data_IF_771015925464
#
_entry.id   IF_771015925464
#
_cell.length_a   1.000
_cell.length_b   1.000
_cell.length_c   1.000
_cell.angle_alpha   90.00
_cell.angle_beta   90.00
_cell.angle_gamma   90.00
#
_symmetry.space_group_name_H-M   'P 1'
#
loop_
_entity.id
_entity.type
_entity.pdbx_description
1 polymer ?
#
# COMPACT_ATOMS: atom_id res chain seq x y z
N UNK A 1 -55.96 5.33 28.48
CA UNK A 1 -54.15 5.05 27.93
C UNK A 1 -53.15 4.81 28.92
N UNK A 2 -52.38 3.86 29.05
CA UNK A 2 -51.35 3.90 30.01
C UNK A 2 -50.26 4.43 29.49
N UNK A 3 -49.83 5.55 29.70
CA UNK A 3 -47.82 5.62 30.02
C UNK A 3 -46.93 5.14 30.36
N UNK A 4 -46.72 4.50 29.08
CA UNK A 4 -45.05 3.82 29.07
C UNK A 4 -44.01 4.60 29.46
N UNK A 5 -43.38 4.84 30.55
CA UNK A 5 -42.48 5.22 30.92
C UNK A 5 -40.89 4.56 30.54
N UNK A 6 -40.15 4.79 29.83
CA UNK A 6 -38.61 4.41 29.25
C UNK A 6 -37.46 4.77 30.41
N UNK A 7 -37.48 4.57 30.70
CA UNK A 7 -36.14 4.82 32.04
C UNK A 7 -35.17 3.95 31.41
N UNK A 8 -34.64 5.54 30.74
CA UNK A 8 -32.70 4.80 30.58
C UNK A 8 -31.69 4.82 31.41
N UNK A 9 -30.99 3.58 31.90
CA UNK A 9 -29.91 3.42 33.05
C UNK A 9 -28.68 3.58 32.07
N UNK A 10 -28.15 4.83 32.86
CA UNK A 10 -26.88 5.25 32.56
C UNK A 10 -25.97 4.39 33.18
N UNK A 11 -25.16 3.37 32.27
CA UNK A 11 -24.31 2.37 32.91
C UNK A 11 -22.40 3.69 33.26
N UNK A 12 -22.14 3.74 34.23
CA UNK A 12 -21.13 4.35 34.35
C UNK A 12 -20.50 3.73 33.72
N UNK A 13 -19.47 4.92 32.85
CA UNK A 13 -18.05 4.77 31.81
C UNK A 13 -17.10 4.38 32.36
N UNK A 14 -17.10 4.02 33.18
CA UNK A 14 -15.31 4.08 34.40
C UNK A 14 -14.77 2.70 34.05
N UNK A 15 -15.43 1.66 33.76
CA UNK A 15 -15.04 0.38 33.60
C UNK A 15 -14.52 -0.28 32.03
N UNK A 16 -14.79 0.43 31.17
CA UNK A 16 -14.93 0.12 29.50
C UNK A 16 -13.45 -0.07 28.95
N UNK A 17 -12.48 1.09 29.65
CA UNK A 17 -11.10 1.02 29.27
C UNK A 17 -10.44 0.08 29.14
N UNK A 18 -10.70 -0.88 30.51
CA UNK A 18 -9.48 -1.56 30.87
C UNK A 18 -9.87 -2.80 30.51
N UNK A 19 -11.09 -3.35 29.42
CA UNK A 19 -11.74 -4.36 29.28
C UNK A 19 -10.82 -4.29 27.56
N UNK A 20 -10.81 -3.25 27.05
CA UNK A 20 -10.95 -2.44 25.91
C UNK A 20 -9.71 -2.75 25.30
N UNK A 21 -8.28 -2.90 25.95
CA UNK A 21 -6.81 -2.57 26.71
C UNK A 21 -6.61 -3.89 26.62
N UNK A 22 -7.51 -5.24 27.01
CA UNK A 22 -7.17 -6.54 27.16
C UNK A 22 -7.51 -7.55 26.16
N UNK A 23 -8.56 -6.97 25.32
CA UNK A 23 -9.25 -6.97 23.89
C UNK A 23 -8.09 -6.90 22.65
N UNK A 24 -7.68 -6.05 23.19
CA UNK A 24 -6.79 -5.50 22.05
C UNK A 24 -5.31 -6.10 22.43
N UNK A 25 -5.07 -6.32 23.31
CA UNK A 25 -3.96 -7.50 23.57
C UNK A 25 -3.55 -9.09 23.00
N UNK A 26 -5.02 -9.35 23.46
CA UNK A 26 -5.26 -10.73 23.12
C UNK A 26 -5.71 -11.11 21.52
N UNK A 27 -5.45 -10.24 21.12
CA UNK A 27 -5.93 -9.98 19.27
C UNK A 27 -4.60 -9.67 18.72
N UNK A 28 -3.68 -8.51 18.99
CA UNK A 28 -2.55 -8.47 18.97
C UNK A 28 -1.88 -9.93 18.68
N UNK A 29 -1.83 -10.99 19.80
CA UNK A 29 -1.22 -12.05 20.08
C UNK A 29 -1.73 -13.02 19.20
N UNK A 30 -2.99 -13.30 18.67
CA UNK A 30 -3.36 -14.10 17.52
C UNK A 30 -2.51 -13.53 16.90
N UNK A 31 -2.73 -12.82 16.16
CA UNK A 31 -2.30 -11.74 14.64
C UNK A 31 -0.83 -12.60 14.98
N UNK A 32 -0.13 -12.61 15.46
CA UNK A 32 1.44 -12.61 15.52
C UNK A 32 1.88 -14.25 15.55
N UNK A 33 0.49 -15.01 16.31
CA UNK A 33 0.62 -16.30 16.25
C UNK A 33 0.27 -16.67 14.90
N UNK A 34 -0.64 -16.05 14.03
CA UNK A 34 -0.94 -16.44 12.76
C UNK A 34 0.39 -15.71 11.94
N UNK A 35 0.57 -14.97 12.15
CA UNK A 35 1.73 -14.45 10.82
C UNK A 35 2.88 -14.69 10.95
N UNK A 36 3.49 -15.57 12.31
CA UNK A 36 4.69 -16.40 12.20
C UNK A 36 4.59 -17.90 12.18
N UNK A 37 3.60 -18.26 12.13
CA UNK A 37 3.35 -19.51 11.89
C UNK A 37 4.02 -20.06 10.15
N UNK A 38 5.31 -20.87 10.27
CA UNK A 38 6.03 -20.87 9.38
C UNK A 38 5.21 -22.18 8.57
N UNK A 39 4.83 -22.69 9.22
CA UNK A 39 3.95 -24.04 8.58
C UNK A 39 2.79 -23.58 7.71
N UNK A 40 2.46 -22.37 7.90
CA UNK A 40 0.84 -22.12 6.98
C UNK A 40 1.42 -21.24 5.60
N UNK A 41 0.88 -21.33 4.87
CA UNK A 41 1.07 -20.92 3.55
C UNK A 41 0.96 -19.38 3.63
N UNK A 42 1.67 -18.90 2.97
CA UNK A 42 1.89 -17.37 2.98
C UNK A 42 0.79 -16.41 2.26
N UNK A 43 -0.44 -16.72 2.06
CA UNK A 43 -1.42 -16.14 1.83
C UNK A 43 -2.58 -16.30 2.28
N UNK A 44 -2.54 -17.26 3.48
CA UNK A 44 -3.03 -17.77 4.80
C UNK A 44 -2.57 -16.75 6.07
N UNK A 45 -1.43 -16.77 5.90
CA UNK A 45 -0.95 -15.35 6.84
C UNK A 45 -0.57 -13.85 6.38
N UNK A 46 -0.89 -13.85 5.14
CA UNK A 46 -0.98 -12.26 5.09
C UNK A 46 -1.93 -11.57 6.25
N UNK A 47 -3.68 -11.69 5.56
CA UNK A 47 -3.92 -11.03 6.45
C UNK A 47 -3.67 -10.43 7.64
N UNK A 48 -3.15 -11.66 8.78
CA UNK A 48 -2.73 -11.31 9.97
C UNK A 48 -1.08 -10.73 9.67
N UNK A 49 -0.37 -10.54 8.92
CA UNK A 49 0.71 -9.42 8.80
C UNK A 49 0.19 -8.01 8.09
N UNK A 50 -0.60 -8.51 7.23
CA UNK A 50 -1.19 -6.87 6.81
C UNK A 50 -2.08 -6.23 7.63
N UNK A 51 -3.24 -6.88 8.63
CA UNK A 51 -3.38 -5.60 9.69
C UNK A 51 -2.52 -6.17 11.19
N UNK A 52 -0.59 -6.72 11.95
CA UNK A 52 -0.04 -6.05 12.23
C UNK A 52 0.79 -4.66 11.34
N UNK A 53 0.43 -4.46 10.13
CA UNK A 53 1.27 -3.54 9.55
C UNK A 53 0.89 -1.99 9.50
N UNK A 54 -0.71 -2.36 9.40
CA UNK A 54 -1.88 -1.32 9.71
C UNK A 54 -1.98 -0.76 10.94
N UNK A 55 -1.67 -1.38 12.21
CA UNK A 55 -1.82 -1.58 13.33
C UNK A 55 -0.14 -0.73 13.59
N UNK A 56 0.93 -0.95 12.69
CA UNK A 56 2.05 -0.36 12.92
C UNK A 56 2.76 -1.56 14.59
N UNK A 57 2.51 -2.35 14.57
CA UNK A 57 2.50 -3.23 15.96
C UNK A 57 4.56 -3.64 15.95
N UNK A 58 4.72 -3.41 17.03
CA UNK A 58 6.05 -3.49 17.47
C UNK A 58 7.17 -5.02 16.43
N UNK A 59 7.70 -4.75 16.01
CA UNK A 59 8.21 -6.32 15.15
C UNK A 59 7.83 -6.25 13.87
N UNK A 60 7.26 -5.66 13.27
CA UNK A 60 6.57 -5.61 11.69
C UNK A 60 7.32 -5.62 10.43
N UNK A 61 8.30 -4.57 11.44
CA UNK A 61 9.36 -4.19 10.06
C UNK A 61 10.32 -5.38 9.83
N UNK A 62 11.24 -5.57 10.88
CA UNK A 62 11.62 -7.19 10.94
C UNK A 62 10.90 -7.84 10.27
N UNK A 63 10.07 -8.71 10.51
CA UNK A 63 9.24 -9.84 10.09
C UNK A 63 9.37 -9.38 8.43
N UNK A 64 8.94 -8.06 8.16
CA UNK A 64 8.88 -8.47 6.56
C UNK A 64 10.04 -8.47 6.39
N UNK A 65 11.44 -7.80 6.67
CA UNK A 65 12.48 -7.91 5.93
C UNK A 65 13.34 -9.35 6.43
N UNK A 66 12.81 -10.04 7.66
CA UNK A 66 13.42 -11.35 6.78
C UNK A 66 12.40 -11.97 5.72
N UNK A 67 11.06 -11.64 5.34
CA UNK A 67 10.29 -12.29 3.94
C UNK A 67 11.14 -11.69 3.01
N UNK A 68 11.26 -10.35 2.82
CA UNK A 68 11.97 -10.19 1.96
C UNK A 68 13.52 -11.15 1.67
N UNK A 69 13.93 -11.69 2.43
CA UNK A 69 15.16 -11.76 2.23
C UNK A 69 14.71 -13.67 1.75
N UNK A 70 13.41 -14.28 2.20
CA UNK A 70 12.91 -15.53 1.90
C UNK A 70 13.12 -16.11 -0.06
N UNK A 71 13.57 -17.26 -0.32
CA UNK A 71 13.07 -18.40 -1.10
C UNK A 71 11.87 -17.86 -1.65
N UNK A 72 10.77 -17.91 -0.96
CA UNK A 72 9.35 -18.03 -1.44
C UNK A 72 8.85 -16.70 -1.58
N UNK A 73 8.76 -16.59 -3.30
CA UNK A 73 8.01 -15.31 -3.82
C UNK A 73 6.73 -15.21 -3.60
N UNK A 74 6.16 -15.66 -3.00
CA UNK A 74 4.48 -15.28 -1.98
C UNK A 74 5.23 -14.41 -0.58
N UNK A 75 6.01 -15.19 -0.38
CA UNK A 75 6.85 -14.15 1.07
C UNK A 75 7.09 -12.73 0.74
N UNK A 76 7.47 -12.90 -0.22
CA UNK A 76 8.24 -11.22 -0.29
C UNK A 76 6.78 -11.05 -1.15
N UNK A 77 6.25 -11.30 -1.58
CA UNK A 77 4.94 -10.18 -2.07
C UNK A 77 4.10 -9.81 -0.99
N UNK A 78 4.05 -10.94 -0.03
CA UNK A 78 3.22 -10.45 1.68
C UNK A 78 3.69 -9.35 2.08
N UNK A 79 5.26 -9.74 2.15
CA UNK A 79 6.28 -8.59 2.83
C UNK A 79 6.19 -6.77 2.04
N UNK A 80 6.24 -7.05 0.81
CA UNK A 80 5.82 -5.83 -0.10
C UNK A 80 4.34 -5.13 -0.02
N UNK A 81 3.69 -5.95 0.08
CA UNK A 81 2.04 -5.49 -0.10
C UNK A 81 2.18 -4.69 1.65
N UNK A 82 2.52 -5.84 2.84
CA UNK A 82 2.63 -5.74 4.47
C UNK A 82 3.56 -3.76 4.44
N UNK A 83 4.52 -3.60 4.00
CA UNK A 83 5.18 -2.29 3.55
C UNK A 83 4.40 -1.22 3.27
N UNK A 84 4.04 -1.27 1.91
CA UNK A 84 2.42 -0.53 1.14
C UNK A 84 1.83 -0.38 2.23
N UNK A 85 1.05 -0.76 3.03
CA UNK A 85 0.25 -0.81 3.83
C UNK A 85 0.63 -0.18 5.02
N UNK A 86 1.47 -0.27 5.76
CA UNK A 86 1.97 0.37 6.60
C UNK A 86 2.42 1.86 6.40
N UNK A 87 2.49 2.59 5.29
CA UNK A 87 2.76 4.04 4.57
C UNK A 87 3.52 4.63 5.16
N UNK A 88 4.47 4.44 6.06
CA UNK A 88 5.21 4.81 6.95
C UNK A 88 7.02 5.49 6.47
N UNK A 89 7.57 6.56 6.67
CA UNK A 89 8.52 6.87 5.89
C UNK A 89 9.86 5.44 6.02
N UNK A 90 9.82 5.08 6.88
CA UNK A 90 10.48 3.77 7.56
C UNK A 90 10.79 3.04 6.66
N UNK A 91 9.08 2.68 6.39
CA UNK A 91 8.61 1.21 4.75
C UNK A 91 8.86 1.83 3.70
N UNK A 92 8.73 2.85 3.84
CA UNK A 92 9.33 3.46 2.09
C UNK A 92 11.01 3.71 1.37
N UNK A 93 11.48 3.78 2.36
CA UNK A 93 13.13 4.04 3.04
C UNK A 93 13.44 2.03 2.17
N UNK A 94 12.54 1.18 2.85
CA UNK A 94 13.25 -0.29 2.63
C UNK A 94 12.51 -0.78 1.37
N UNK A 95 11.72 0.14 0.88
CA UNK A 95 11.26 -0.23 -0.74
C UNK A 95 11.96 0.14 -1.38
N UNK A 96 12.18 1.62 -1.17
CA UNK A 96 14.13 1.61 -2.27
C UNK A 96 15.29 1.38 -2.24
N UNK A 97 15.46 1.10 -0.54
CA UNK A 97 16.49 -0.27 -0.73
C UNK A 97 15.85 -1.45 -1.70
N UNK A 98 15.37 -2.00 -1.23
CA UNK A 98 14.59 -3.02 -2.03
C UNK A 98 14.76 -2.67 -3.44
N UNK A 99 14.03 -1.66 -4.06
CA UNK A 99 14.24 -1.41 -5.17
C UNK A 99 15.57 -1.35 -5.97
N UNK A 100 16.24 -0.83 -5.91
CA UNK A 100 17.83 -0.81 -5.61
C UNK A 100 18.37 -2.14 -6.17
N UNK A 101 18.20 -3.18 -5.11
CA UNK A 101 18.15 -4.65 -5.01
C UNK A 101 17.81 -5.78 -6.13
N UNK A 102 16.46 -4.84 -6.70
CA UNK A 102 16.12 -5.97 -7.26
C UNK A 102 16.08 -6.06 -8.85
N UNK A 103 15.72 -6.97 -9.75
CA UNK A 103 16.41 -6.40 -11.23
C UNK A 103 15.03 -7.08 -11.68
N UNK A 104 14.40 -6.98 -13.29
CA UNK A 104 13.74 -7.02 -14.09
C UNK A 104 12.02 -6.92 -13.28
N UNK A 105 10.88 -7.63 -13.90
CA UNK A 105 9.94 -7.65 -13.07
C UNK A 105 9.51 -7.50 -11.73
N UNK A 106 10.57 -7.63 -10.69
CA UNK A 106 10.66 -7.18 -9.24
C UNK A 106 10.62 -5.99 -8.97
N UNK A 107 11.27 -5.53 -9.82
CA UNK A 107 12.46 -3.87 -9.59
C UNK A 107 11.01 -2.89 -10.40
N UNK A 108 9.89 -4.01 -11.32
CA UNK A 108 9.10 -3.00 -11.77
C UNK A 108 7.70 -2.60 -10.70
N UNK A 109 7.70 -3.90 -10.37
CA UNK A 109 6.78 -3.91 -9.00
C UNK A 109 6.88 -3.48 -7.72
N UNK A 110 8.47 -3.19 -7.95
CA UNK A 110 9.22 -2.08 -5.81
C UNK A 110 8.20 -0.83 -6.85
N UNK A 111 8.67 -0.81 -7.39
CA UNK A 111 8.51 0.90 -8.08
C UNK A 111 6.99 1.25 -8.23
N UNK A 112 5.84 0.19 -8.35
CA UNK A 112 4.80 0.62 -8.45
C UNK A 112 4.54 0.50 -6.94
N UNK A 113 4.68 -0.46 -6.55
CA UNK A 113 4.74 -0.06 -4.96
C UNK A 113 4.81 1.27 -4.13
N UNK A 114 6.27 1.94 -4.79
CA UNK A 114 6.87 3.09 -3.78
C UNK A 114 5.54 4.09 -4.17
N UNK A 115 5.44 4.02 -5.78
CA UNK A 115 4.64 5.29 -6.05
C UNK A 115 2.60 5.38 -5.28
N UNK A 116 2.54 4.10 -4.51
CA UNK A 116 1.19 4.30 -4.07
C UNK A 116 1.44 4.99 -2.74
N UNK A 117 2.80 4.93 -2.32
CA UNK A 117 2.68 5.46 -0.66
C UNK A 117 3.97 6.69 -0.50
N UNK A 118 3.96 7.50 -2.22
CA UNK A 118 5.24 8.42 -2.26
C UNK A 118 4.75 9.98 -1.55
N UNK A 119 5.44 10.24 -0.85
CA UNK A 119 5.18 11.21 -0.31
C UNK A 119 6.18 12.12 -0.75
N UNK A 120 6.62 13.42 -0.21
CA UNK A 120 6.97 14.35 -1.13
C UNK A 120 8.81 14.68 -0.56
N UNK A 121 9.11 14.22 0.47
CA UNK A 121 10.28 14.08 0.88
C UNK A 121 11.51 13.16 0.06
N UNK A 122 10.71 11.68 -0.68
CA UNK A 122 11.03 10.90 -1.40
C UNK A 122 11.05 11.18 -2.88
N UNK A 123 10.66 12.17 -3.49
CA UNK A 123 10.73 13.00 -4.92
C UNK A 123 11.88 13.13 -5.43
N UNK A 124 12.99 13.22 -4.70
CA UNK A 124 14.38 13.06 -5.68
C UNK A 124 14.73 11.66 -5.95
N UNK A 125 14.86 10.58 -4.48
CA UNK A 125 14.68 9.12 -5.19
C UNK A 125 13.69 8.78 -6.22
N UNK A 126 12.40 8.75 -6.11
CA UNK A 126 11.60 8.65 -7.15
C UNK A 126 11.85 8.90 -8.49
N UNK A 127 12.07 9.73 -8.48
CA UNK A 127 12.34 10.78 -10.04
C UNK A 127 13.46 9.92 -10.62
N UNK A 128 14.35 9.10 -9.95
CA UNK A 128 16.25 8.78 -10.12
C UNK A 128 15.22 7.50 -10.67
N UNK A 129 14.23 6.38 -10.06
CA UNK A 129 13.65 4.90 -10.29
C UNK A 129 12.90 5.18 -11.72
N UNK A 130 12.00 6.47 -11.98
CA UNK A 130 11.36 6.41 -12.86
C UNK A 130 11.67 6.39 -14.47
N UNK A 131 13.16 7.00 -14.28
CA UNK A 131 14.12 6.88 -15.60
C UNK A 131 14.09 6.38 -16.02
N UNK A 132 14.14 4.42 -15.34
CA UNK A 132 14.58 3.27 -15.77
C UNK A 132 12.93 2.85 -16.38
N UNK A 133 12.17 3.63 -16.54
CA UNK A 133 10.68 3.74 -16.84
C UNK A 133 10.25 4.36 -17.88
N UNK A 134 11.01 4.84 -18.52
CA UNK A 134 11.26 6.01 -19.79
C UNK A 134 10.95 5.12 -20.88
N UNK A 135 11.39 3.53 -21.09
CA UNK A 135 11.44 2.94 -22.90
C UNK A 135 9.41 2.36 -22.73
N UNK A 136 9.30 2.47 -21.40
CA UNK A 136 8.12 1.55 -21.55
C UNK A 136 6.78 2.29 -22.40
N UNK A 137 5.87 2.03 -22.99
CA UNK A 137 4.88 2.33 -24.41
C UNK A 137 4.00 2.69 -23.49
N UNK A 138 3.86 1.44 -22.15
CA UNK A 138 2.53 2.13 -21.29
C UNK A 138 2.48 1.67 -19.92
N UNK A 139 2.30 2.33 -18.78
CA UNK A 139 2.21 2.53 -17.23
C UNK A 139 0.84 2.76 -16.27
N UNK A 140 0.54 1.68 -16.37
CA UNK A 140 -0.94 1.18 -15.47
C UNK A 140 -0.01 2.35 -14.20
N UNK A 141 -0.91 3.38 -13.86
CA UNK A 141 -0.63 4.29 -12.78
C UNK A 141 -2.08 3.85 -11.59
N UNK A 142 -3.06 3.35 -12.00
CA UNK A 142 -3.82 2.91 -10.94
C UNK A 142 -3.23 2.58 -9.36
N UNK A 143 -4.35 3.60 -8.36
CA UNK A 143 -3.54 3.73 -6.73
C UNK A 143 -2.75 4.28 -6.74
N UNK A 144 -1.80 4.87 -7.93
CA UNK A 144 -0.65 5.59 -7.21
C UNK A 144 -0.93 7.14 -6.63
N UNK A 145 -0.11 7.69 -5.86
CA UNK A 145 -0.04 9.03 -5.15
C UNK A 145 -0.11 9.94 -6.53
N UNK A 146 -0.75 11.21 -6.18
CA UNK A 146 -0.81 12.72 -7.15
C UNK A 146 0.97 12.69 -7.02
N UNK A 147 1.54 13.07 -6.44
CA UNK A 147 2.95 12.59 -6.76
C UNK A 147 3.83 12.50 -7.30
N UNK A 148 3.36 10.69 -6.94
CA UNK A 148 4.25 10.11 -8.18
C UNK A 148 3.78 9.77 -9.49
N UNK A 149 2.62 10.38 -10.19
CA UNK A 149 1.91 10.84 -11.21
C UNK A 149 2.27 12.13 -11.62
N UNK A 150 2.86 13.06 -10.99
CA UNK A 150 3.33 14.05 -11.06
C UNK A 150 4.92 14.74 -11.76
N UNK A 151 5.45 13.73 -10.57
CA UNK A 151 6.87 12.84 -10.85
C UNK A 151 7.39 12.27 -11.83
N UNK A 152 6.62 11.26 -12.68
CA UNK A 152 6.72 10.54 -13.64
C UNK A 152 6.81 11.94 -14.82
N UNK A 153 5.48 12.24 -14.94
CA UNK A 153 4.75 12.94 -15.68
C UNK A 153 6.18 14.20 -15.99
N UNK A 154 6.75 14.62 -14.92
CA UNK A 154 8.14 15.61 -15.32
C UNK A 154 9.14 15.19 -15.80
N UNK A 155 9.42 13.81 -15.42
CA UNK A 155 10.04 13.21 -16.07
C UNK A 155 10.48 12.81 -17.28
N UNK A 156 9.19 12.54 -18.17
CA UNK A 156 9.19 12.21 -19.00
C UNK A 156 9.01 13.49 -20.29
N UNK A 157 8.40 14.58 -19.49
CA UNK A 157 8.61 15.53 -20.06
C UNK A 157 9.70 16.10 -20.32
N UNK A 158 10.65 15.95 -19.54
CA UNK A 158 12.08 16.45 -19.19
C UNK A 158 12.90 15.65 -20.60
N UNK A 159 12.78 14.56 -20.96
CA UNK A 159 13.28 13.57 -21.85
C UNK A 159 12.51 13.65 -23.43
N UNK A 160 11.56 14.59 -23.42
CA UNK A 160 11.22 14.82 -24.89
C UNK A 160 9.72 13.22 -24.95
N UNK A 161 9.34 12.89 -24.07
CA UNK A 161 8.39 12.00 -24.10
C UNK A 161 6.89 12.58 -23.63
N UNK A 162 6.07 12.53 -24.39
CA UNK A 162 4.91 12.83 -24.66
C UNK A 162 3.40 11.86 -24.04
N UNK A 163 2.96 12.87 -22.55
CA UNK A 163 2.01 11.97 -21.75
C UNK A 163 0.69 11.94 -21.71
N UNK A 164 0.13 10.88 -22.39
CA UNK A 164 -0.93 10.79 -22.79
C UNK A 164 -2.41 10.37 -21.32
N UNK A 165 -2.70 11.40 -20.83
CA UNK A 165 -3.63 10.76 -20.07
C UNK A 165 -5.05 10.61 -20.20
N UNK A 166 -4.99 9.15 -20.59
CA UNK A 166 -6.76 8.75 -20.44
C UNK A 166 -7.84 8.81 -19.48
N UNK A 167 -7.02 9.39 -18.11
CA UNK A 167 -7.50 9.53 -17.06
C UNK A 167 -9.21 10.37 -17.42
N UNK A 168 -8.60 11.40 -18.57
CA UNK A 168 -10.21 12.45 -18.56
C UNK A 168 -10.97 12.05 -19.29
N UNK A 169 -11.18 11.22 -20.12
CA UNK A 169 -11.91 10.58 -21.62
C UNK A 169 -13.30 10.31 -20.78
N UNK A 170 -13.30 10.11 -19.50
CA UNK A 170 -14.78 9.20 -19.22
C UNK A 170 -15.44 10.37 -18.10
N UNK A 171 -15.26 11.04 -18.23
CA UNK A 171 -16.10 12.66 -17.50
C UNK A 171 -17.04 12.60 -18.34
N UNK A 172 -17.34 12.70 -19.55
CA UNK A 172 -18.14 13.27 -20.11
C UNK A 172 -19.79 12.65 -21.06
N UNK A 173 -19.86 11.22 -20.42
CA UNK A 173 -20.97 10.14 -20.89
C UNK A 173 -21.96 10.35 -19.91
N UNK A 174 -22.96 11.12 -19.39
CA UNK A 174 -23.57 10.65 -18.55
C UNK A 174 -24.25 9.51 -18.45
N UNK A 175 -24.02 8.56 -17.02
CA UNK A 175 -25.16 7.48 -16.95
C UNK A 175 -25.01 6.26 -17.06
N UNK A 176 -24.21 5.63 -16.60
CA UNK A 176 -24.64 4.51 -16.04
C UNK A 176 -23.37 3.26 -15.36
N UNK A 177 -23.63 2.77 -14.45
CA UNK A 177 -22.78 1.99 -13.75
C UNK A 177 -21.29 2.32 -12.81
N UNK A 178 -20.70 1.53 -11.98
CA UNK A 178 -19.93 1.85 -11.44
C UNK A 178 -18.78 0.77 -11.49
N UNK A 179 -17.65 1.06 -12.79
CA UNK A 179 -16.83 0.56 -13.07
C UNK A 179 -15.50 0.99 -12.55
N UNK A 180 -14.63 0.57 -11.74
CA UNK A 180 -13.35 0.93 -11.46
C UNK A 180 -12.56 2.06 -12.33
N UNK A 181 -12.65 3.34 -12.71
CA UNK A 181 -11.36 4.12 -13.28
C UNK A 181 -10.46 3.74 -13.39
N UNK A 182 -9.89 2.94 -14.76
CA UNK A 182 -8.48 2.40 -14.92
C UNK A 182 -7.94 3.76 -15.42
N UNK A 183 -6.81 4.11 -14.43
CA UNK A 183 -5.66 5.13 -14.77
C UNK A 183 -4.93 4.63 -15.64
N UNK A 184 -4.67 5.07 -16.62
CA UNK A 184 -3.52 3.90 -17.40
C UNK A 184 -2.94 5.50 -17.85
N UNK A 185 -1.96 5.41 -17.99
CA UNK A 185 -0.63 6.47 -18.72
C UNK A 185 0.21 5.63 -19.67
N UNK A 186 -0.41 6.43 -21.21
CA UNK A 186 0.47 5.98 -22.15
C UNK A 186 1.25 6.76 -22.51
N UNK A 187 2.53 6.29 -22.33
CA UNK A 187 3.92 6.46 -22.89
C UNK A 187 4.50 6.83 -24.08
N UNK A 188 3.95 8.12 -25.51
CA UNK A 188 4.03 7.79 -26.88
C UNK A 188 5.49 8.48 -26.85
N UNK A 189 6.29 7.51 -27.67
CA UNK A 189 7.66 8.92 -28.07
C UNK A 189 6.85 9.67 -29.92
N UNK A 190 7.61 11.22 -29.53
CA UNK A 190 7.50 11.86 -30.68
C UNK A 190 8.63 11.02 -31.81
#
# INVERSE_FOLDING_TARGET
MKDEHLCLISRSTQDASTYVQSSNRLETHRLWTIARNLHAHPILREPAIVELARRQDTGILELCQSMLTSSDIEEWFVAVRALVTMATPEALERLIALYARCHDWKRQYVFKSIARILTAEYIRPFRLMARDFLRLQTLDVTGWTRTAILTVKAVCNRYGVEVLDKTQESCGQKGESLSKAESTVLIERA
#
